data_IF_783501789148
#
_entry.id   IF_783501789148
#
_cell.length_a   1.000
_cell.length_b   1.000
_cell.length_c   1.000
_cell.angle_alpha   90.00
_cell.angle_beta   90.00
_cell.angle_gamma   90.00
#
_symmetry.space_group_name_H-M   'P 1'
#
loop_
_entity.id
_entity.type
_entity.pdbx_description
1 polymer ?
#
# COMPACT_ATOMS: atom_id res chain seq x y z
N UNK A 1 -20.40 19.04 -2.11
CA UNK A 1 -19.02 18.13 -1.26
C UNK A 1 -18.68 17.82 -3.02
N UNK A 2 -17.46 17.81 -3.30
CA UNK A 2 -17.03 17.24 -4.05
C UNK A 2 -16.75 16.00 -3.96
N UNK A 3 -16.61 15.44 -4.57
CA UNK A 3 -16.37 13.42 -4.78
C UNK A 3 -15.02 13.26 -4.94
N UNK A 4 -14.15 12.93 -3.90
CA UNK A 4 -12.59 12.76 -4.15
C UNK A 4 -12.68 11.44 -4.77
N UNK A 5 -12.60 11.63 -5.88
CA UNK A 5 -12.12 10.14 -6.32
C UNK A 5 -11.22 8.73 -5.66
N UNK A 6 -11.76 7.74 -5.53
CA UNK A 6 -10.73 6.86 -4.69
C UNK A 6 -9.53 6.13 -5.81
N UNK A 7 -9.48 5.59 -4.75
CA UNK A 7 -7.86 4.46 -5.22
C UNK A 7 -8.06 3.68 -6.67
N UNK A 8 -9.39 3.08 -6.04
CA UNK A 8 -10.01 2.18 -7.30
C UNK A 8 -11.19 3.03 -8.30
N UNK A 9 -11.18 4.28 -8.53
CA UNK A 9 -11.90 5.02 -9.31
C UNK A 9 -10.33 5.55 -9.90
N UNK A 10 -9.26 5.69 -9.86
CA UNK A 10 -8.38 6.39 -10.70
C UNK A 10 -7.81 4.79 -11.51
N UNK A 11 -7.68 3.69 -10.37
CA UNK A 11 -6.98 2.32 -11.33
C UNK A 11 -7.50 1.96 -12.46
N UNK A 12 -9.36 2.38 -12.07
CA UNK A 12 -10.10 1.40 -13.30
C UNK A 12 -10.44 2.19 -14.45
N UNK A 13 -9.67 3.76 -14.27
CA UNK A 13 -9.51 4.61 -15.58
C UNK A 13 -8.85 3.53 -16.71
N UNK A 14 -7.97 2.57 -16.41
CA UNK A 14 -7.43 1.94 -17.52
C UNK A 14 -7.97 0.67 -17.80
N UNK A 15 -7.99 -0.30 -16.83
CA UNK A 15 -8.68 -1.60 -17.15
C UNK A 15 -9.02 -1.44 -15.32
N UNK A 16 -10.12 -2.48 -15.45
CA UNK A 16 -10.63 -3.20 -14.13
C UNK A 16 -8.93 -3.42 -13.87
N UNK A 17 -8.81 -2.95 -12.45
CA UNK A 17 -7.58 -3.17 -11.31
C UNK A 17 -7.86 -4.43 -10.50
N UNK A 18 -6.89 -5.37 -10.47
CA UNK A 18 -6.89 -6.44 -9.75
C UNK A 18 -6.98 -5.70 -7.67
N UNK A 19 -8.26 -6.59 -7.45
CA UNK A 19 -8.34 -6.01 -5.96
C UNK A 19 -6.98 -5.79 -4.87
N UNK A 20 -5.87 -6.65 -4.94
CA UNK A 20 -4.48 -6.68 -4.54
C UNK A 20 -3.98 -5.21 -5.24
N UNK A 21 -4.11 -4.99 -6.15
CA UNK A 21 -3.42 -3.53 -6.96
C UNK A 21 -3.79 -2.66 -5.77
N UNK A 22 -5.72 -2.49 -5.84
CA UNK A 22 -6.34 -1.12 -5.46
C UNK A 22 -5.78 -1.98 -3.68
N UNK A 23 -6.09 -2.62 -2.93
CA UNK A 23 -5.59 -2.86 -1.57
C UNK A 23 -3.64 -2.45 -1.57
N UNK A 24 -2.83 -2.55 -2.69
CA UNK A 24 -1.64 -1.59 -2.26
C UNK A 24 -1.81 -0.50 -2.91
N UNK A 25 -2.68 0.46 -3.32
CA UNK A 25 -3.11 1.82 -3.46
C UNK A 25 -3.51 2.24 -2.03
N UNK A 26 -4.59 1.78 -2.30
CA UNK A 26 -4.86 2.02 -0.46
C UNK A 26 -3.38 2.27 0.75
N UNK A 27 -3.45 1.31 0.76
CA UNK A 27 -1.79 1.17 1.73
C UNK A 27 -0.41 2.06 1.25
N UNK A 28 -0.11 2.19 0.55
CA UNK A 28 0.46 3.23 -0.18
C UNK A 28 0.11 5.13 0.28
N UNK A 29 -1.67 5.03 -0.01
CA UNK A 29 -2.07 6.21 0.20
C UNK A 29 -2.02 6.36 1.84
N UNK A 30 -2.39 5.64 2.91
CA UNK A 30 -2.19 5.66 4.40
C UNK A 30 -0.81 5.61 4.67
N UNK A 31 0.14 5.15 4.17
CA UNK A 31 1.29 4.75 4.67
C UNK A 31 2.05 6.19 4.34
N UNK A 32 1.79 7.08 3.19
CA UNK A 32 2.77 8.50 2.48
C UNK A 32 1.51 9.56 2.79
N UNK A 33 0.57 9.39 3.22
CA UNK A 33 -0.53 10.21 3.33
C UNK A 33 -0.18 11.02 2.41
N UNK A 34 -0.82 10.61 1.13
CA UNK A 34 -0.40 11.11 -0.21
C UNK A 34 -1.73 10.95 -1.11
N UNK A 35 -1.84 11.73 -2.24
CA UNK A 35 -3.37 11.55 -2.55
C UNK A 35 -3.60 10.36 -3.72
N UNK A 36 -4.83 9.65 -3.31
CA UNK A 36 -5.62 9.09 -4.14
C UNK A 36 -4.94 8.61 -5.64
N UNK A 37 -4.68 10.16 -6.42
CA UNK A 37 -4.17 9.74 -7.44
C UNK A 37 -2.66 9.22 -7.44
N UNK A 38 -1.79 9.22 -6.43
CA UNK A 38 -0.11 9.30 -6.59
C UNK A 38 -0.60 7.84 -5.82
N UNK A 39 -0.82 7.67 -5.25
CA UNK A 39 -1.14 6.18 -4.40
C UNK A 39 -1.72 5.01 -5.28
N UNK A 40 -2.64 5.40 -6.22
CA UNK A 40 -3.28 4.73 -8.23
C UNK A 40 -2.15 4.23 -8.76
N UNK A 41 -1.45 5.44 -8.91
CA UNK A 41 -0.32 5.24 -10.09
C UNK A 41 0.75 4.78 -9.63
N UNK A 42 1.30 4.94 -8.45
CA UNK A 42 2.54 3.54 -7.75
C UNK A 42 2.13 2.65 -7.69
N UNK A 43 0.77 2.04 -7.24
CA UNK A 43 0.36 0.66 -7.02
C UNK A 43 0.29 0.19 -8.61
N UNK A 44 0.02 1.26 -9.44
CA UNK A 44 -0.02 0.17 -10.59
C UNK A 44 1.46 0.31 -11.59
N UNK A 45 2.22 1.16 -11.25
CA UNK A 45 3.93 1.05 -11.27
C UNK A 45 4.91 -0.08 -10.80
N UNK A 46 4.14 -0.29 -9.55
CA UNK A 46 4.86 -1.62 -8.48
C UNK A 46 3.97 -2.97 -9.23
N UNK A 47 3.02 -2.68 -9.49
CA UNK A 47 2.33 -4.49 -10.77
C UNK A 47 3.27 -4.40 -11.65
N UNK A 48 3.26 -3.63 -12.17
CA UNK A 48 4.08 -3.99 -13.70
C UNK A 48 5.27 -4.38 -13.59
N UNK A 49 6.50 -4.21 -12.20
CA UNK A 49 7.05 -4.44 -12.01
C UNK A 49 7.63 -6.19 -12.01
N UNK A 50 8.21 -6.76 -12.74
CA UNK A 50 8.66 -8.56 -13.34
C UNK A 50 9.78 -9.07 -12.22
N UNK A 51 9.20 -9.60 -11.97
CA UNK A 51 10.01 -10.31 -10.65
C UNK A 51 9.64 -10.11 -8.86
N UNK A 52 8.98 -9.05 -9.24
CA UNK A 52 8.82 -8.34 -7.76
C UNK A 52 7.19 -8.46 -7.48
N UNK A 53 5.95 -8.31 -8.30
CA UNK A 53 4.74 -8.37 -8.21
C UNK A 53 4.12 -9.53 -7.27
N UNK A 54 4.14 -10.87 -7.36
CA UNK A 54 4.17 -11.88 -6.14
C UNK A 54 4.81 -11.01 -4.38
N UNK A 55 5.91 -10.63 -4.59
CA UNK A 55 6.24 -9.81 -3.24
C UNK A 55 5.10 -8.79 -2.87
N UNK A 56 4.97 -8.09 -3.81
CA UNK A 56 4.41 -6.73 -3.40
C UNK A 56 2.77 -6.95 -3.44
N UNK A 57 2.36 -8.08 -3.82
CA UNK A 57 0.74 -8.82 -4.06
C UNK A 57 0.96 -9.52 -2.42
N UNK A 58 1.62 -10.16 -1.90
CA UNK A 58 1.97 -10.65 -0.61
C UNK A 58 2.00 -9.88 0.50
N UNK A 59 3.25 -8.71 0.17
CA UNK A 59 2.75 -7.77 1.57
C UNK A 59 1.17 -6.91 1.41
N UNK A 60 0.53 -6.17 -0.23
CA UNK A 60 -0.65 -5.56 0.06
C UNK A 60 -1.96 -6.65 0.67
N UNK A 61 -1.56 -7.87 0.34
CA UNK A 61 -2.81 -9.21 0.80
C UNK A 61 -2.66 -9.05 2.56
N UNK A 62 -1.42 -9.03 3.35
CA UNK A 62 -0.97 -9.38 4.24
C UNK A 62 -1.12 -7.98 5.51
N UNK A 63 -1.61 -6.48 4.70
CA UNK A 63 -1.46 -5.02 5.18
C UNK A 63 -3.20 -5.54 5.03
N UNK A 64 -3.95 -5.52 4.33
CA UNK A 64 -5.88 -6.07 4.62
C UNK A 64 -6.09 -6.69 5.83
N UNK A 65 -5.24 -7.70 5.86
CA UNK A 65 -5.24 -8.93 6.82
C UNK A 65 -5.12 -8.20 8.13
N UNK A 66 -4.05 -7.64 7.98
CA UNK A 66 -3.77 -7.07 9.23
C UNK A 66 -4.57 -5.78 9.98
N UNK A 67 -5.08 -4.91 8.67
CA UNK A 67 -6.27 -3.47 9.33
C UNK A 67 -7.53 -4.13 8.91
N UNK A 68 -8.00 -5.05 9.07
CA UNK A 68 -9.19 -5.89 9.03
C UNK A 68 -8.86 -6.98 10.53
N UNK A 69 -7.89 -7.07 11.21
CA UNK A 69 -7.54 -7.88 12.15
C UNK A 69 -8.28 -6.71 13.85
N UNK A 70 -8.51 -7.08 14.72
CA UNK A 70 -8.68 -6.41 15.90
C UNK A 70 -8.08 -6.62 16.66
N UNK A 71 -6.62 -5.58 16.67
CA UNK A 71 -5.08 -5.77 17.20
C UNK A 71 -5.63 -5.50 18.72
N UNK A 72 -6.91 -5.41 19.04
CA UNK A 72 -6.95 -5.13 20.55
C UNK A 72 -7.18 -6.66 21.24
N UNK A 73 -7.39 -7.80 20.76
CA UNK A 73 -6.97 -9.03 20.78
C UNK A 73 -5.93 -9.56 21.33
N UNK A 74 -4.73 -8.75 20.71
CA UNK A 74 -3.88 -9.11 20.92
C UNK A 74 -2.74 -9.21 22.14
N UNK A 75 -1.85 -9.55 22.20
CA UNK A 75 -0.76 -9.65 23.51
C UNK A 75 -0.30 -8.02 23.47
N UNK A 76 0.59 -7.28 24.30
CA UNK A 76 1.30 -6.03 24.27
C UNK A 76 2.44 -6.39 22.83
N UNK A 77 3.45 -7.51 23.41
CA UNK A 77 4.22 -8.05 22.80
C UNK A 77 3.78 -8.58 21.10
N UNK A 78 2.93 -8.63 21.08
CA UNK A 78 2.67 -9.21 19.78
C UNK A 78 1.92 -8.03 18.99
N UNK A 79 1.68 -6.90 19.68
CA UNK A 79 0.87 -5.58 18.96
C UNK A 79 2.07 -5.09 18.48
N UNK A 80 2.95 -4.75 19.30
CA UNK A 80 4.43 -3.77 19.07
C UNK A 80 5.15 -5.02 18.25
N UNK A 81 5.42 -5.82 18.00
CA UNK A 81 5.56 -6.71 16.94
C UNK A 81 5.24 -6.63 15.36
N UNK A 82 3.92 -6.55 15.84
CA UNK A 82 3.43 -6.27 14.14
C UNK A 82 3.25 -4.68 13.73
N UNK A 83 3.35 -3.78 14.93
CA UNK A 83 3.29 -2.40 14.57
C UNK A 83 5.10 -2.12 13.95
N UNK A 84 6.27 -2.73 14.45
CA UNK A 84 7.56 -2.78 14.06
C UNK A 84 7.91 -3.51 12.52
N UNK A 85 6.89 -4.52 12.69
CA UNK A 85 6.85 -4.56 11.12
C UNK A 85 6.23 -4.12 9.84
N UNK A 86 5.36 -3.41 10.75
CA UNK A 86 4.47 -2.12 9.59
C UNK A 86 5.16 -1.33 9.27
N UNK A 87 6.07 -0.99 10.06
CA UNK A 87 7.15 0.10 9.88
C UNK A 87 8.05 0.05 9.40
N UNK A 88 8.66 -1.25 9.86
CA UNK A 88 9.74 -1.28 8.67
C UNK A 88 9.54 -1.49 7.47
N UNK A 89 8.39 -1.99 6.65
CA UNK A 89 7.80 -2.19 5.68
C UNK A 89 7.50 -0.79 5.02
N UNK A 90 6.46 0.16 5.76
CA UNK A 90 6.92 1.50 5.22
C UNK A 90 7.64 2.19 5.10
N UNK A 91 9.13 2.12 5.85
CA UNK A 91 10.08 2.79 5.76
C UNK A 91 10.74 2.43 4.52
N UNK A 92 10.86 0.62 4.58
CA UNK A 92 11.49 0.28 3.20
C UNK A 92 11.16 0.40 1.88
N UNK A 93 9.81 0.97 1.31
CA UNK A 93 9.06 0.75 0.68
C UNK A 93 8.87 2.64 0.38
N UNK A 94 9.19 3.30 1.28
CA UNK A 94 9.67 4.75 1.24
C UNK A 94 10.78 4.80 0.69
N UNK A 95 12.13 4.46 1.21
CA UNK A 95 13.41 3.95 0.69
C UNK A 95 13.68 3.79 -0.91
N UNK A 96 12.77 2.93 -1.05
CA UNK A 96 12.84 2.10 -2.08
C UNK A 96 12.17 3.15 -3.48
N UNK A 97 10.98 3.76 -3.39
CA UNK A 97 10.71 4.89 -3.92
C UNK A 97 11.50 5.74 -4.65
N UNK A 98 12.10 5.95 -3.37
CA UNK A 98 13.03 7.49 -3.04
C UNK A 98 14.22 6.89 -3.76
N UNK A 99 14.74 5.43 -3.89
CA UNK A 99 16.12 5.16 -4.98
C UNK A 99 15.47 5.21 -6.25
N UNK A 100 14.58 4.91 -6.37
CA UNK A 100 13.89 4.63 -8.16
C UNK A 100 13.33 6.26 -8.40
N UNK A 101 13.56 7.11 -7.53
CA UNK A 101 13.50 8.55 -8.50
C UNK A 101 11.93 8.96 -8.10
N UNK A 102 11.29 8.36 -7.35
CA UNK A 102 9.71 8.11 -7.63
C UNK A 102 9.23 9.11 -6.49
N UNK A 103 9.98 9.32 -5.77
CA UNK A 103 9.43 10.55 -4.58
C UNK A 103 10.72 11.76 -4.24
N UNK A 104 11.00 12.24 -3.41
CA UNK A 104 12.04 13.50 -3.11
C UNK A 104 11.93 12.88 -2.04
N UNK A 105 13.27 13.53 -1.26
CA UNK A 105 13.56 12.88 0.44
C UNK A 105 12.94 14.30 1.25
#
# INVERSE_FOLDING_TARGET
MGMHASVRDHLNVFEHAPDWIVSLGEMIQRADECSTAIAASRARDLSQMDGIGEAVEGIARGWEILMGYDLTSLTPLQRETIELLVLNMKNNLTEGLIHAGRIER
#
